data_IF_833924551050
#
_entry.id   IF_833924551050
#
_cell.length_a   1.000
_cell.length_b   1.000
_cell.length_c   1.000
_cell.angle_alpha   90.00
_cell.angle_beta   90.00
_cell.angle_gamma   90.00
#
_symmetry.space_group_name_H-M   'P 1'
#
loop_
_entity.id
_entity.type
_entity.pdbx_description
1 polymer ?
#
# COMPACT_ATOMS: atom_id res chain seq x y z
N UNK A 1 -12.41 -48.16 14.82
CA UNK A 1 -12.42 -46.46 14.90
C UNK A 1 -11.16 -45.80 14.75
N UNK A 2 -10.39 -46.19 14.18
CA UNK A 2 -9.29 -45.52 13.38
C UNK A 2 -9.94 -44.00 13.03
N UNK A 3 -9.96 -42.95 14.09
CA UNK A 3 -10.14 -41.47 13.28
C UNK A 3 -8.71 -41.09 12.51
N UNK A 4 -8.27 -40.94 11.25
CA UNK A 4 -7.01 -40.55 10.75
C UNK A 4 -6.64 -39.59 11.59
N UNK A 5 -5.02 -39.43 11.47
CA UNK A 5 -4.27 -38.62 12.07
C UNK A 5 -4.70 -37.33 11.51
N UNK A 6 -5.07 -36.89 9.83
CA UNK A 6 -5.49 -36.15 8.88
C UNK A 6 -6.14 -35.65 9.28
N UNK A 7 -7.39 -36.05 9.99
CA UNK A 7 -8.94 -35.21 10.35
C UNK A 7 -8.63 -34.49 11.57
N UNK A 8 -7.71 -34.95 12.73
CA UNK A 8 -7.07 -34.22 13.52
C UNK A 8 -6.14 -33.00 13.00
N UNK A 9 -5.20 -33.23 12.32
CA UNK A 9 -4.51 -32.15 11.52
C UNK A 9 -5.13 -31.23 10.89
N UNK A 10 -6.38 -31.71 9.92
CA UNK A 10 -7.59 -30.32 9.72
C UNK A 10 -8.41 -30.01 10.52
N UNK A 11 -8.07 -29.97 11.90
CA UNK A 11 -8.57 -29.69 12.99
C UNK A 11 -8.19 -28.16 13.86
N UNK A 12 -6.68 -28.69 13.66
CA UNK A 12 -5.87 -28.12 14.24
C UNK A 12 -5.12 -27.29 13.89
N UNK A 13 -4.41 -27.40 12.26
CA UNK A 13 -3.59 -26.92 11.79
C UNK A 13 -4.59 -25.61 10.25
N UNK A 14 -4.51 -24.12 10.35
CA UNK A 14 -4.68 -23.34 9.01
C UNK A 14 -3.34 -24.25 8.02
N UNK A 15 -3.73 -25.28 7.62
CA UNK A 15 -2.71 -25.88 6.42
C UNK A 15 -2.69 -25.14 5.13
N UNK A 16 -2.36 -25.67 4.59
CA UNK A 16 -2.27 -24.85 3.10
C UNK A 16 -3.70 -25.83 2.31
N UNK A 17 -4.27 -26.86 2.37
CA UNK A 17 -5.22 -27.53 2.01
C UNK A 17 -6.71 -26.54 2.83
N UNK A 18 -6.70 -26.48 3.79
CA UNK A 18 -8.00 -25.80 4.74
C UNK A 18 -7.83 -23.76 3.85
N UNK A 19 -6.73 -23.39 3.38
CA UNK A 19 -6.83 -22.34 2.87
C UNK A 19 -7.20 -22.43 1.36
N UNK A 20 -6.97 -23.62 0.81
CA UNK A 20 -7.77 -23.78 -0.60
C UNK A 20 -9.07 -23.66 -0.76
N UNK A 21 -9.61 -24.76 0.52
CA UNK A 21 -10.91 -24.88 0.08
C UNK A 21 -11.90 -23.51 0.98
N UNK A 22 -10.86 -22.83 1.87
CA UNK A 22 -11.84 -21.28 1.70
C UNK A 22 -11.50 -20.51 0.70
N UNK A 23 -10.01 -20.43 0.20
CA UNK A 23 -10.48 -19.80 -1.45
C UNK A 23 -11.14 -20.54 -2.39
N UNK A 24 -11.66 -21.78 -2.62
CA UNK A 24 -12.95 -22.21 -3.55
C UNK A 24 -14.11 -21.80 -3.56
N UNK A 25 -14.30 -21.64 -1.50
CA UNK A 25 -15.68 -21.12 -1.26
C UNK A 25 -15.51 -19.69 -2.02
N UNK A 26 -14.80 -18.98 -1.55
CA UNK A 26 -14.86 -16.96 -2.10
C UNK A 26 -14.93 -17.53 -3.75
N UNK A 27 -14.07 -18.25 -4.39
CA UNK A 27 -13.81 -18.00 -5.65
C UNK A 27 -15.53 -18.61 -6.06
N UNK A 28 -15.93 -19.23 -5.43
CA UNK A 28 -17.80 -19.76 -6.21
C UNK A 28 -18.72 -18.55 -5.90
N UNK A 29 -18.49 -18.03 -4.46
CA UNK A 29 -19.17 -16.95 -4.24
C UNK A 29 -18.95 -15.82 -4.80
N UNK A 30 -17.91 -15.01 -5.14
CA UNK A 30 -17.92 -14.06 -5.66
C UNK A 30 -17.04 -14.35 -7.10
N UNK A 31 -16.67 -15.07 -7.42
CA UNK A 31 -15.97 -15.33 -8.60
C UNK A 31 -14.54 -15.37 -9.41
N UNK A 32 -13.88 -16.22 -9.93
CA UNK A 32 -12.65 -16.46 -10.12
C UNK A 32 -11.98 -14.76 -10.48
N UNK A 33 -12.27 -14.34 -10.93
CA UNK A 33 -12.93 -13.10 -12.21
C UNK A 33 -12.21 -11.78 -11.02
N UNK A 34 -13.15 -11.83 -9.72
CA UNK A 34 -13.27 -10.88 -9.22
C UNK A 34 -12.16 -10.66 -7.82
N UNK A 35 -11.85 -11.58 -7.60
CA UNK A 35 -10.33 -11.77 -6.75
C UNK A 35 -9.32 -10.82 -7.09
N UNK A 36 -8.92 -11.30 -8.19
CA UNK A 36 -7.47 -10.51 -8.84
C UNK A 36 -8.14 -8.77 -8.99
N UNK A 37 -9.37 -8.45 -9.08
CA UNK A 37 -9.95 -7.21 -9.68
C UNK A 37 -9.76 -6.73 -8.16
N UNK A 38 -10.33 -7.08 -7.36
CA UNK A 38 -10.06 -6.49 -5.97
C UNK A 38 -8.93 -6.58 -5.32
N UNK A 39 -8.21 -7.24 -5.41
CA UNK A 39 -6.55 -7.22 -5.24
C UNK A 39 -5.58 -6.32 -5.92
N UNK A 40 -5.91 -6.20 -6.84
CA UNK A 40 -5.31 -5.36 -7.76
C UNK A 40 -5.67 -3.93 -7.49
N UNK A 41 -7.35 -3.05 -7.15
CA UNK A 41 -7.57 -2.21 -6.68
C UNK A 41 -6.98 -1.88 -5.12
N UNK A 42 -7.40 -2.49 -4.32
CA UNK A 42 -6.30 -2.43 -2.42
C UNK A 42 -5.23 -2.35 -3.22
N UNK A 43 -4.32 -3.10 -3.92
CA UNK A 43 -2.98 -2.83 -4.22
C UNK A 43 -2.71 -1.16 -4.45
N UNK A 44 -3.35 -1.20 -5.55
CA UNK A 44 -3.61 0.18 -6.15
C UNK A 44 -3.40 1.51 -4.90
N UNK A 45 -4.69 0.98 -3.77
CA UNK A 45 -5.00 2.16 -2.63
C UNK A 45 -3.83 2.05 -1.76
N UNK A 46 -3.31 0.55 -1.17
CA UNK A 46 -2.01 0.90 -0.42
C UNK A 46 -0.96 1.68 -1.15
N UNK A 47 -0.59 1.19 -2.35
CA UNK A 47 0.29 1.90 -3.10
C UNK A 47 0.21 3.63 -2.88
N UNK A 48 -0.84 3.99 -3.81
CA UNK A 48 -0.93 5.40 -3.26
C UNK A 48 -0.91 5.97 -1.91
N UNK A 49 -1.63 5.26 -0.98
CA UNK A 49 -1.39 5.73 0.61
C UNK A 49 -0.16 5.37 1.08
N UNK A 50 0.95 4.98 0.92
CA UNK A 50 2.35 5.03 1.23
C UNK A 50 2.83 5.61 0.94
N UNK A 51 2.65 6.59 -0.73
CA UNK A 51 3.35 7.32 -1.34
C UNK A 51 2.75 8.65 -0.84
N UNK A 52 1.86 8.82 -0.53
CA UNK A 52 1.24 10.23 0.23
C UNK A 52 2.11 10.29 1.81
N UNK A 53 1.72 9.12 2.44
CA UNK A 53 2.44 9.24 3.95
C UNK A 53 3.89 9.45 3.63
N UNK A 54 4.60 9.03 2.93
CA UNK A 54 6.22 9.78 2.61
C UNK A 54 6.25 11.30 1.98
N UNK A 55 5.19 11.76 1.49
CA UNK A 55 5.55 12.54 0.76
C UNK A 55 4.89 13.87 2.11
N UNK A 56 4.25 13.26 3.11
CA UNK A 56 3.83 13.60 3.90
C UNK A 56 5.38 13.99 5.22
N UNK A 57 5.25 12.99 5.25
CA UNK A 57 7.06 12.94 6.00
C UNK A 57 8.28 13.86 5.26
N UNK A 58 8.11 13.78 4.03
CA UNK A 58 9.01 14.23 3.66
C UNK A 58 8.93 16.05 3.33
N UNK A 59 7.58 16.54 3.34
CA UNK A 59 7.31 17.41 3.85
C UNK A 59 7.74 18.30 4.68
N UNK A 60 7.56 17.70 6.26
CA UNK A 60 7.75 17.72 7.45
C UNK A 60 9.17 18.24 7.91
N UNK A 61 10.21 17.31 7.08
CA UNK A 61 11.38 17.71 7.32
C UNK A 61 11.76 18.46 6.50
N UNK A 62 11.18 18.85 5.73
CA UNK A 62 11.90 20.25 4.48
C UNK A 62 11.04 21.35 4.95
N UNK A 63 11.11 22.51 5.67
CA UNK A 63 10.45 24.02 5.27
C UNK A 63 11.34 24.55 4.22
N UNK A 64 10.72 25.39 3.56
CA UNK A 64 11.14 25.45 1.80
C UNK A 64 12.13 26.33 2.23
N UNK A 65 13.31 26.09 1.75
CA UNK A 65 14.68 26.88 1.31
C UNK A 65 14.48 26.85 0.29
N UNK A 66 13.19 28.02 -0.68
CA UNK A 66 13.63 28.54 -2.12
C UNK A 66 12.05 29.48 -2.07
N UNK A 67 12.03 30.65 -1.27
CA UNK A 67 10.98 31.89 -2.23
C UNK A 67 11.84 33.20 -1.61
N UNK A 68 13.17 33.29 -1.70
CA UNK A 68 13.70 34.49 -1.86
C UNK A 68 14.02 34.65 -3.17
N UNK A 69 13.69 34.93 -4.40
CA UNK A 69 13.71 35.58 -5.46
C UNK A 69 14.40 36.87 -4.84
N UNK A 70 16.03 37.21 -5.17
CA UNK A 70 16.54 38.56 -5.09
C UNK A 70 16.09 39.55 -5.54
N UNK A 71 15.51 40.74 -4.94
CA UNK A 71 15.78 41.70 -5.56
C UNK A 71 16.85 42.08 -6.86
N UNK A 72 16.69 43.03 -7.71
CA UNK A 72 17.06 42.49 -8.85
C UNK A 72 18.46 43.79 -8.28
N UNK A 73 19.74 43.65 -8.35
CA UNK A 73 20.41 44.43 -7.95
C UNK A 73 20.24 45.93 -9.00
N UNK A 74 19.84 47.07 -8.17
CA UNK A 74 19.86 48.25 -8.79
C UNK A 74 21.31 48.81 -8.83
N UNK A 75 22.14 48.46 -10.11
CA UNK A 75 23.21 49.24 -10.48
C UNK A 75 23.04 50.35 -11.40
N UNK A 76 22.68 51.57 -11.10
CA UNK A 76 23.04 52.62 -11.04
C UNK A 76 22.66 53.67 -10.14
N UNK A 77 23.23 54.29 -9.03
CA UNK A 77 23.87 55.82 -8.68
C UNK A 77 24.91 55.44 -8.10
N UNK A 78 26.46 56.04 -8.51
CA UNK A 78 27.21 56.45 -7.70
C UNK A 78 27.40 58.25 -6.63
N UNK A 79 28.27 58.10 -6.37
CA UNK A 79 28.01 59.68 -5.74
C UNK A 79 28.34 60.68 -6.82
N UNK A 80 27.84 61.63 -6.83
CA UNK A 80 28.32 63.12 -6.74
C UNK A 80 27.11 64.48 -6.86
#
# INVERSE_FOLDING_TARGET
MEILPATVAALFGLGAPELIVILIILLVLFGGAKLPSLAKGLGQSIKEFKKAQKEVETAAESEPETAAKKPPEDKAHGPN
#
